data_IF_779818206120
#
_entry.id   IF_779818206120
#
_cell.length_a   1.000
_cell.length_b   1.000
_cell.length_c   1.000
_cell.angle_alpha   90.00
_cell.angle_beta   90.00
_cell.angle_gamma   90.00
#
_symmetry.space_group_name_H-M   'P 1'
#
loop_
_entity.id
_entity.type
_entity.pdbx_description
1 polymer ?
#
# COMPACT_ATOMS: atom_id res chain seq x y z
N UNK A 1 -1.13 -14.78 15.37
CA UNK A 1 -0.65 -14.05 14.05
C UNK A 1 -0.03 -13.02 14.37
N UNK A 2 0.89 -12.29 13.79
CA UNK A 2 1.35 -11.42 14.11
C UNK A 2 1.61 -10.28 13.09
N UNK A 3 0.85 -9.42 13.44
CA UNK A 3 0.10 -8.23 12.12
C UNK A 3 1.69 -7.72 11.58
N UNK A 4 3.00 -7.81 11.62
CA UNK A 4 4.00 -6.89 11.01
C UNK A 4 3.39 -8.11 9.79
N UNK A 5 3.92 -9.56 10.35
CA UNK A 5 4.15 -10.66 9.06
C UNK A 5 2.96 -10.62 8.41
N UNK A 6 1.53 -10.76 8.52
CA UNK A 6 0.32 -10.39 8.20
C UNK A 6 0.35 -9.08 6.85
N UNK A 7 0.73 -7.72 7.95
CA UNK A 7 0.65 -6.82 6.30
C UNK A 7 1.72 -6.98 5.72
N UNK A 8 2.81 -7.33 6.00
CA UNK A 8 4.29 -7.55 4.83
C UNK A 8 3.63 -8.94 3.82
N UNK A 9 2.79 -9.82 4.47
CA UNK A 9 2.07 -10.61 2.77
C UNK A 9 1.02 -9.97 2.63
N UNK A 10 0.17 -9.31 2.76
CA UNK A 10 -0.72 -8.19 1.80
C UNK A 10 -0.12 -7.62 1.13
N UNK A 11 0.95 -6.84 1.02
CA UNK A 11 1.79 -6.33 0.48
C UNK A 11 2.06 -6.47 -0.81
N UNK A 12 2.80 -7.37 -0.22
CA UNK A 12 3.39 -8.55 -0.85
C UNK A 12 2.54 -9.36 -2.23
N UNK A 13 1.30 -9.55 -1.89
CA UNK A 13 0.58 -9.98 -3.07
C UNK A 13 -0.15 -9.00 -3.70
N UNK A 14 0.17 -7.85 -3.80
CA UNK A 14 -0.04 -6.31 -4.60
C UNK A 14 0.03 -6.65 -6.00
N UNK A 15 -0.27 -6.79 -7.05
CA UNK A 15 0.19 -7.38 -7.72
C UNK A 15 1.10 -5.90 -8.86
N UNK A 16 1.94 -6.24 -10.02
CA UNK A 16 2.45 -5.38 -10.75
C UNK A 16 1.04 -4.14 -11.33
N UNK A 17 0.98 -2.52 -11.04
CA UNK A 17 0.59 -1.89 -11.69
C UNK A 17 -0.62 -1.32 -10.76
N UNK A 18 -0.45 -2.02 -9.94
CA UNK A 18 -1.95 -1.97 -8.67
C UNK A 18 -1.40 -1.57 -7.57
N UNK A 19 -2.14 -0.71 -6.41
CA UNK A 19 -2.14 -0.31 -5.22
C UNK A 19 -3.08 -1.02 -4.50
N UNK A 20 -2.93 -0.64 -2.84
CA UNK A 20 -3.82 -0.47 -2.04
C UNK A 20 -3.32 0.96 -0.97
N UNK A 21 -4.91 0.97 -0.50
CA UNK A 21 -4.73 2.09 0.62
C UNK A 21 -4.60 1.12 1.96
N UNK A 22 -3.43 2.23 2.88
CA UNK A 22 -3.84 1.91 4.19
C UNK A 22 -4.86 0.85 4.82
N UNK A 23 -5.90 1.83 4.22
CA UNK A 23 -7.27 1.52 5.26
C UNK A 23 -7.90 0.26 4.81
N UNK A 24 -7.16 -0.03 3.42
CA UNK A 24 -7.32 -1.52 2.31
C UNK A 24 -6.98 -2.76 2.92
N UNK A 25 -5.41 -2.50 3.32
CA UNK A 25 -4.76 -3.38 3.70
C UNK A 25 -5.50 -3.94 5.18
N UNK A 26 -5.70 -3.00 6.28
CA UNK A 26 -6.25 -3.22 7.28
C UNK A 26 -7.95 -3.76 7.36
N UNK A 27 -8.63 -3.40 6.28
CA UNK A 27 -10.15 -4.37 6.09
C UNK A 27 -9.62 -5.59 5.59
N UNK A 28 -8.78 -5.74 5.02
CA UNK A 28 -8.44 -7.58 4.49
C UNK A 28 -7.94 -8.22 5.79
N UNK A 29 -7.35 -7.49 6.74
CA UNK A 29 -6.79 -8.12 7.94
C UNK A 29 -8.02 -8.22 8.72
N UNK A 30 -8.60 -7.21 8.52
CA UNK A 30 -10.33 -7.43 9.29
C UNK A 30 -10.75 -8.61 9.18
N UNK A 31 -11.24 -8.53 8.00
CA UNK A 31 -12.07 -9.92 7.35
C UNK A 31 -11.65 -11.33 7.79
N UNK A 32 -9.63 -11.41 7.66
CA UNK A 32 -9.30 -12.32 7.94
C UNK A 32 -9.06 -13.05 9.64
N UNK A 33 -10.21 -11.79 10.35
CA UNK A 33 -10.55 -12.06 12.18
C UNK A 33 -8.96 -11.35 12.63
N UNK A 34 -8.71 -10.27 12.46
CA UNK A 34 -7.54 -9.54 12.81
C UNK A 34 -7.83 -8.28 13.19
N UNK A 35 -7.54 -8.18 14.37
CA UNK A 35 -7.85 -6.30 14.80
C UNK A 35 -6.40 -6.02 14.62
N UNK A 36 -7.14 -4.91 13.34
CA UNK A 36 -5.73 -3.69 12.63
C UNK A 36 -6.26 -2.55 12.14
N UNK A 37 -5.96 -1.66 12.08
CA UNK A 37 -6.20 -0.39 12.04
C UNK A 37 -5.10 0.42 10.81
N UNK A 38 -5.62 1.07 9.81
CA UNK A 38 -4.52 1.75 8.72
C UNK A 38 -4.02 2.62 9.67
N UNK A 39 -3.65 3.38 11.10
CA UNK A 39 -2.79 3.53 11.99
C UNK A 39 -1.25 1.82 11.81
N UNK A 40 -2.18 0.96 12.21
CA UNK A 40 -1.13 -0.04 12.45
C UNK A 40 -0.43 -0.59 11.48
N UNK A 41 -1.35 -0.18 10.26
CA UNK A 41 -0.08 -0.93 8.64
C UNK A 41 0.71 0.38 8.72
N UNK A 42 0.49 2.01 8.52
CA UNK A 42 1.32 2.79 8.62
C UNK A 42 2.55 2.64 9.86
N UNK A 43 2.48 2.08 10.57
CA UNK A 43 3.36 2.06 11.92
C UNK A 43 4.15 0.85 11.48
N UNK A 44 3.82 -0.67 10.63
CA UNK A 44 4.71 -1.90 10.24
C UNK A 44 5.20 -1.42 9.15
N UNK A 45 4.90 -0.30 8.17
CA UNK A 45 5.31 -0.13 6.85
C UNK A 45 6.61 0.82 7.35
N UNK A 46 6.26 1.68 8.00
CA UNK A 46 7.11 2.71 8.26
C UNK A 46 8.63 1.85 9.18
N UNK A 47 8.98 0.79 9.85
CA UNK A 47 9.64 0.13 10.41
C UNK A 47 9.85 -0.88 9.45
N UNK A 48 9.09 -1.83 9.08
CA UNK A 48 9.21 -2.87 8.46
C UNK A 48 8.73 -3.20 6.86
N UNK A 49 8.36 -2.26 6.06
CA UNK A 49 7.98 -2.56 5.02
C UNK A 49 9.31 -2.20 3.96
N UNK A 50 10.70 -2.25 4.20
CA UNK A 50 11.75 -1.74 3.57
C UNK A 50 12.27 -3.05 2.82
N UNK A 51 11.21 -4.31 3.19
CA UNK A 51 11.99 -5.58 2.25
C UNK A 51 10.50 -5.64 1.09
N UNK A 52 9.72 -5.12 0.93
CA UNK A 52 8.15 -5.19 0.26
C UNK A 52 7.73 -4.16 -0.81
N UNK A 53 7.36 -4.16 -1.55
CA UNK A 53 6.97 -2.98 -2.92
C UNK A 53 6.25 -2.12 -1.95
N UNK A 54 7.23 -1.49 -1.43
CA UNK A 54 6.16 0.06 -0.17
C UNK A 54 5.45 0.14 -0.82
N UNK A 55 5.96 0.94 -2.00
CA UNK A 55 5.49 2.24 -2.88
C UNK A 55 4.17 1.76 -3.80
N UNK A 56 3.94 0.68 -3.28
CA UNK A 56 2.45 0.39 -3.72
C UNK A 56 1.47 -0.02 -2.97
N UNK A 57 1.96 0.76 -1.57
CA UNK A 57 1.39 1.34 -0.21
C UNK A 57 0.93 3.32 -0.58
N UNK A 58 -0.44 3.12 -0.56
CA UNK A 58 -0.82 4.75 -0.61
C UNK A 58 -1.68 5.29 0.24
N UNK A 59 -1.76 6.60 0.34
CA UNK A 59 -2.66 7.28 1.17
C UNK A 59 -4.20 6.71 0.74
N UNK A 60 -5.78 7.10 1.46
CA UNK A 60 -6.83 6.50 1.01
C UNK A 60 -7.21 7.22 -0.51
N UNK A 61 -6.93 8.57 -0.59
CA UNK A 61 -6.84 9.32 -1.59
C UNK A 61 -6.13 9.32 -2.71
N UNK A 62 -5.21 7.95 -2.96
CA UNK A 62 -4.31 8.06 -3.88
C UNK A 62 -2.64 8.56 -3.70
N UNK A 63 -2.51 9.48 -2.52
CA UNK A 63 -1.63 10.35 -2.36
C UNK A 63 -0.14 9.32 -1.99
N UNK A 64 1.03 9.45 -2.67
CA UNK A 64 1.98 8.20 -2.50
C UNK A 64 2.62 8.79 -0.95
N UNK A 65 3.44 8.32 -0.69
CA UNK A 65 4.12 8.20 0.66
C UNK A 65 5.13 8.87 0.93
N UNK A 66 4.44 9.67 2.08
CA UNK A 66 5.20 11.09 2.24
C UNK A 66 6.95 11.03 2.82
N UNK A 67 7.65 11.86 2.17
CA UNK A 67 9.18 11.23 1.75
C UNK A 67 9.84 11.12 1.26
N UNK A 68 8.88 9.75 -0.07
CA UNK A 68 9.48 9.14 -0.56
C UNK A 68 8.49 9.29 -1.69
N UNK A 69 8.18 10.17 -2.30
CA UNK A 69 7.14 10.83 -3.35
C UNK A 69 7.61 10.54 -4.30
N UNK A 70 8.80 10.82 -4.94
CA UNK A 70 9.45 10.53 -6.33
C UNK A 70 9.87 9.09 -6.30
N UNK A 71 10.84 8.45 -5.85
CA UNK A 71 11.05 7.45 -5.58
C UNK A 71 10.05 6.10 -6.00
N UNK A 72 9.01 6.49 -5.16
CA UNK A 72 7.99 6.01 -5.37
C UNK A 72 6.80 5.92 -6.71
N UNK A 73 7.04 7.26 -7.53
CA UNK A 73 6.64 7.51 -8.62
C UNK A 73 7.33 7.09 -9.71
N UNK A 74 8.89 6.79 -9.50
CA UNK A 74 9.35 6.16 -10.27
C UNK A 74 9.46 4.24 -10.21
N UNK A 75 9.03 3.84 -9.50
CA UNK A 75 8.40 3.08 -9.81
C UNK A 75 6.99 2.03 -9.82
N UNK A 76 6.03 2.78 -9.12
CA UNK A 76 5.02 2.79 -10.01
C UNK A 76 4.83 3.54 -11.39
N UNK A 77 5.84 4.30 -11.79
CA UNK A 77 5.40 4.52 -13.48
C UNK A 77 6.23 3.31 -14.13
N UNK A 78 7.09 2.61 -13.68
CA UNK A 78 7.84 1.69 -14.25
C UNK A 78 6.46 0.48 -14.53
N UNK A 79 5.86 0.21 -13.69
CA UNK A 79 4.42 -0.46 -13.81
C UNK A 79 3.10 -0.01 -14.24
N UNK A 80 3.46 1.12 -15.31
CA UNK A 80 2.25 1.56 -16.03
C UNK A 80 0.99 2.11 -15.22
N UNK A 81 1.80 2.59 -14.03
CA UNK A 81 0.97 3.73 -13.27
C UNK A 81 0.47 4.95 -13.49
N UNK A 82 -0.10 5.67 -13.73
CA UNK A 82 -0.80 7.39 -13.58
C UNK A 82 -1.08 7.84 -12.97
N UNK A 83 -0.67 9.30 -12.64
CA UNK A 83 -1.24 9.97 -11.70
C UNK A 83 -1.79 11.34 -11.77
N UNK A 84 -2.16 11.94 -11.23
CA UNK A 84 -2.84 13.35 -11.10
C UNK A 84 -1.94 13.99 -9.81
N UNK A 85 -1.31 14.55 -10.31
CA UNK A 85 -0.09 15.39 -9.18
C UNK A 85 0.74 14.00 -8.56
N UNK A 86 0.21 14.27 -7.33
CA UNK A 86 0.85 13.65 -5.90
C UNK A 86 -0.04 12.31 -5.62
N UNK A 87 -1.09 11.81 -6.40
CA UNK A 87 -1.89 11.20 -6.38
C UNK A 87 -2.24 10.17 -7.79
N UNK A 88 -2.01 8.88 -7.03
CA UNK A 88 -2.66 7.80 -8.08
C UNK A 88 -3.83 7.69 -8.13
N UNK A 89 -4.42 7.40 -9.47
CA UNK A 89 -5.70 7.33 -9.88
C UNK A 89 -6.46 5.99 -8.94
N UNK A 90 -7.13 6.23 -8.09
CA UNK A 90 -7.20 4.96 -6.84
C UNK A 90 -8.64 4.20 -7.75
N UNK A 91 -9.41 5.07 -8.34
CA UNK A 91 -10.39 4.25 -9.61
C UNK A 91 -9.72 3.26 -10.40
N UNK A 92 -8.80 3.92 -10.93
CA UNK A 92 -8.02 2.83 -12.18
C UNK A 92 -7.09 1.57 -11.47
N UNK A 93 -6.66 2.15 -10.30
CA UNK A 93 -4.99 1.08 -9.92
C UNK A 93 -5.75 0.92 -8.75
N UNK A 94 -6.51 0.92 -7.86
CA UNK A 94 -7.24 0.19 -6.64
C UNK A 94 -6.99 -1.15 -6.56
N UNK A 95 -6.49 -2.06 -6.09
CA UNK A 95 -6.83 -3.79 -6.28
C UNK A 95 -7.49 -3.80 -4.72
N UNK A 96 -8.33 -4.80 -4.80
CA UNK A 96 -8.77 -5.59 -3.59
C UNK A 96 -8.78 -6.96 -4.22
N UNK A 97 -7.95 -8.05 -2.90
CA UNK A 97 -7.77 -9.56 -3.05
C UNK A 97 -9.09 -10.10 -3.20
#
# INVERSE_FOLDING_TARGET
>A
MDITEEVLKVVESIPEGRVMSYGAIAAVLVEAGMRCSARQVGRVMAWHGGGVPWYRVVAANGRLPPGHEQRARDHLSAEGVTFHSEHVDMRQYAWNP
#
